data_IF_881443493410
#
_entry.id   IF_881443493410
#
_cell.length_a   1.000
_cell.length_b   1.000
_cell.length_c   1.000
_cell.angle_alpha   90.00
_cell.angle_beta   90.00
_cell.angle_gamma   90.00
#
_symmetry.space_group_name_H-M   'P 1'
#
loop_
_entity.id
_entity.type
_entity.pdbx_description
1 polymer ?
#
# COMPACT_ATOMS: atom_id res chain seq x y z
N UNK A 1 -1.74 -1.80 16.71
CA UNK A 1 -0.03 -1.70 16.79
C UNK A 1 -0.59 -1.68 14.90
N UNK A 2 0.46 -0.55 14.22
CA UNK A 2 0.50 -0.04 12.99
C UNK A 2 2.25 -0.44 12.62
N UNK A 3 2.63 -1.04 12.04
CA UNK A 3 3.71 -1.09 11.20
C UNK A 3 3.86 0.09 10.13
N UNK A 4 4.64 0.86 9.93
CA UNK A 4 5.39 1.60 8.83
C UNK A 4 6.48 1.18 8.12
N UNK A 5 6.23 0.92 7.07
CA UNK A 5 7.13 0.57 5.43
C UNK A 5 7.49 1.42 4.76
N UNK A 6 8.75 1.48 5.16
CA UNK A 6 9.28 2.57 3.56
C UNK A 6 9.28 1.72 1.81
N UNK A 7 8.64 1.55 1.52
CA UNK A 7 8.39 1.10 0.02
C UNK A 7 9.54 2.27 -1.10
N UNK A 8 10.30 1.51 -1.19
CA UNK A 8 11.28 2.09 -2.65
C UNK A 8 10.62 1.66 -3.83
N UNK A 9 11.41 3.10 -4.96
CA UNK A 9 10.55 2.72 -5.88
C UNK A 9 10.36 0.89 -6.77
N UNK A 10 9.42 0.65 -7.33
CA UNK A 10 9.49 -0.58 -8.01
C UNK A 10 10.09 -1.96 -6.91
N UNK A 11 9.68 -1.78 -6.18
CA UNK A 11 10.14 -2.28 -4.95
C UNK A 11 8.44 -3.70 -4.58
N UNK A 12 8.54 -4.46 -3.87
CA UNK A 12 7.40 -5.58 -3.53
C UNK A 12 7.75 -5.89 -1.96
N UNK A 13 6.40 -5.64 -1.54
CA UNK A 13 6.37 -6.03 0.39
C UNK A 13 5.49 -7.09 0.25
N UNK A 14 5.95 -8.19 0.82
CA UNK A 14 4.75 -9.19 1.17
C UNK A 14 4.52 -9.59 2.82
N UNK A 15 3.18 -9.54 3.15
CA UNK A 15 2.75 -9.96 4.59
C UNK A 15 1.88 -10.66 4.70
N UNK A 16 1.75 -11.51 5.92
CA UNK A 16 1.01 -13.05 5.31
C UNK A 16 -0.19 -12.59 6.53
N UNK A 17 -1.54 -12.23 6.67
CA UNK A 17 -2.57 -11.35 7.48
C UNK A 17 -3.68 -12.58 8.00
N UNK A 18 -3.86 -13.14 8.63
CA UNK A 18 -5.17 -14.23 9.36
C UNK A 18 -6.52 -13.50 9.29
N UNK A 19 -7.22 -13.46 8.55
CA UNK A 19 -8.25 -13.29 8.33
C UNK A 19 -8.94 -12.00 8.73
N UNK A 20 -8.57 -10.32 8.54
CA UNK A 20 -8.63 -9.25 9.43
C UNK A 20 -9.27 -7.96 8.59
N UNK A 21 -9.87 -7.41 8.91
CA UNK A 21 -10.01 -5.98 8.55
C UNK A 21 -8.82 -5.02 8.70
N UNK A 22 -8.16 -4.66 7.66
CA UNK A 22 -6.61 -3.74 7.89
C UNK A 22 -7.66 -2.32 7.07
N UNK A 23 -6.54 -1.06 7.99
CA UNK A 23 -6.50 -0.07 6.53
C UNK A 23 -4.91 0.29 6.37
N UNK A 24 -4.73 0.63 5.17
CA UNK A 24 -3.95 0.67 4.33
C UNK A 24 -3.82 2.17 3.93
N UNK A 25 -2.85 2.72 4.64
CA UNK A 25 -2.58 4.27 4.29
C UNK A 25 -1.21 4.58 3.57
N UNK A 26 -0.88 5.08 2.64
CA UNK A 26 -0.05 5.38 1.46
C UNK A 26 0.14 6.60 1.19
N UNK A 27 1.06 7.19 1.80
CA UNK A 27 1.87 8.21 1.88
C UNK A 27 2.66 8.49 0.83
N UNK A 28 2.90 9.69 0.01
CA UNK A 28 4.13 9.62 -0.88
C UNK A 28 5.32 10.70 -0.21
N UNK A 29 6.60 9.99 -0.71
CA UNK A 29 7.83 11.45 -0.05
C UNK A 29 7.45 12.29 -1.26
N UNK A 30 7.14 12.63 -2.02
CA UNK A 30 6.87 13.65 -3.31
C UNK A 30 5.54 13.74 -3.66
N UNK A 31 5.25 15.03 -3.65
CA UNK A 31 3.61 15.29 -4.06
C UNK A 31 3.61 15.47 -5.66
N UNK A 32 5.26 15.83 -5.99
CA UNK A 32 4.43 16.19 -7.48
C UNK A 32 4.77 15.54 -8.74
N UNK A 33 4.98 13.98 -8.44
CA UNK A 33 4.59 12.62 -9.00
C UNK A 33 3.81 12.14 -8.72
N UNK A 34 3.40 11.78 -10.12
CA UNK A 34 2.16 10.57 -9.49
C UNK A 34 2.80 9.06 -9.14
N UNK A 35 2.54 8.47 -7.98
CA UNK A 35 2.79 7.46 -7.09
C UNK A 35 1.13 6.18 -7.58
N UNK A 36 1.86 4.98 -7.87
CA UNK A 36 0.93 3.81 -7.81
C UNK A 36 1.36 2.62 -7.11
N UNK A 37 0.34 2.39 -6.27
CA UNK A 37 0.35 1.12 -5.58
C UNK A 37 -0.85 0.18 -5.45
N UNK A 38 -0.01 -1.22 -6.11
CA UNK A 38 -0.75 -1.93 -5.80
C UNK A 38 -0.99 -3.34 -5.29
N UNK A 39 -2.42 -3.37 -4.44
CA UNK A 39 -2.55 -4.40 -3.62
C UNK A 39 -2.99 -5.62 -4.13
N UNK A 40 -2.42 -6.58 -3.82
CA UNK A 40 -2.19 -8.12 -4.28
C UNK A 40 -2.77 -9.10 -3.24
N UNK A 41 -3.84 -9.79 -2.94
CA UNK A 41 -4.53 -10.64 -2.41
C UNK A 41 -4.24 -12.25 -2.96
N UNK A 42 -3.46 -12.68 -2.70
CA UNK A 42 -3.38 -14.40 -2.78
C UNK A 42 -3.02 -14.66 -4.29
N UNK A 43 -2.35 -13.62 -5.32
CA UNK A 43 -1.61 -13.63 -6.35
C UNK A 43 -3.02 -13.20 -7.02
N UNK A 44 -4.13 -12.68 -6.35
CA UNK A 44 -5.32 -11.98 -7.30
C UNK A 44 -5.31 -10.13 -7.03
N UNK A 45 -4.69 -9.55 -7.92
CA UNK A 45 -4.75 -7.71 -7.99
C UNK A 45 -6.22 -7.34 -7.23
N UNK A 46 -6.44 -6.92 -6.15
CA UNK A 46 -7.98 -6.59 -5.68
C UNK A 46 -7.58 -5.17 -5.28
N UNK A 47 -7.03 -4.43 -5.47
CA UNK A 47 -7.12 -2.98 -5.62
C UNK A 47 -5.62 -2.14 -5.94
N UNK A 48 -5.84 -0.91 -6.72
CA UNK A 48 -4.55 -0.17 -7.13
C UNK A 48 -4.92 0.97 -7.14
N UNK A 49 -3.82 1.91 -6.33
CA UNK A 49 -4.06 3.35 -5.07
C UNK A 49 -2.95 3.75 -6.14
N UNK A 50 -3.50 5.18 -7.36
CA UNK A 50 -3.22 6.06 -7.46
C UNK A 50 -3.54 7.51 -7.30
N UNK A 51 -1.75 7.64 -6.22
CA UNK A 51 -1.56 9.04 -5.89
C UNK A 51 -1.36 10.12 -6.89
N UNK A 52 -1.88 11.12 -6.86
CA UNK A 52 -1.95 11.83 -7.73
C UNK A 52 -1.38 13.17 -7.44
N UNK A 53 -0.76 14.34 -8.48
CA UNK A 53 0.05 15.31 -7.89
C UNK A 53 -0.75 16.16 -7.30
N UNK A 54 0.31 16.05 -6.05
CA UNK A 54 -1.00 17.43 -4.82
C UNK A 54 -1.85 16.36 -4.28
N UNK A 55 -1.82 15.33 -3.87
CA UNK A 55 -2.53 14.27 -3.15
C UNK A 55 -1.24 14.01 -2.28
N UNK A 56 -1.26 13.99 -0.91
CA UNK A 56 0.07 13.60 0.36
C UNK A 56 -0.09 11.93 0.27
N UNK A 57 -1.49 11.27 0.39
CA UNK A 57 -1.39 10.19 0.94
C UNK A 57 -3.15 9.60 0.52
N UNK A 58 -3.39 8.68 0.52
CA UNK A 58 -4.43 7.90 0.21
C UNK A 58 -5.02 6.64 1.11
N UNK A 59 -5.76 6.56 1.87
CA UNK A 59 -6.23 5.52 2.56
C UNK A 59 -7.32 3.98 1.51
N UNK A 60 -7.26 3.10 2.27
CA UNK A 60 -7.94 1.83 1.85
C UNK A 60 -8.27 0.85 2.62
N UNK A 61 -9.53 0.68 3.17
CA UNK A 61 -10.13 -0.29 4.18
C UNK A 61 -10.09 -1.76 3.68
N UNK A 62 -9.63 -3.15 3.88
CA UNK A 62 -9.98 -3.79 3.08
C UNK A 62 -9.71 -4.88 4.17
N UNK A 63 -10.76 -6.08 3.81
CA UNK A 63 -10.47 -7.53 4.08
C UNK A 63 -9.79 -8.23 3.60
N UNK A 64 -8.58 -9.25 4.45
CA UNK A 64 -7.65 -9.85 3.95
C UNK A 64 -7.51 -10.84 4.91
N UNK A 65 -7.59 -12.01 4.04
CA UNK A 65 -7.13 -13.32 4.55
C UNK A 65 -6.18 -14.14 3.84
N UNK A 66 -4.90 -14.36 4.01
CA UNK A 66 -3.89 -14.74 3.43
C UNK A 66 -3.05 -13.66 3.36
N UNK A 67 -1.88 -14.12 2.50
CA UNK A 67 -1.01 -13.14 2.04
C UNK A 67 -1.14 -11.54 1.10
N UNK A 68 -0.94 -10.72 1.66
CA UNK A 68 -1.20 -9.43 1.00
C UNK A 68 0.55 -9.08 0.52
N UNK A 69 0.31 -8.79 -0.75
CA UNK A 69 1.42 -7.70 -1.69
C UNK A 69 1.10 -6.69 -2.10
N UNK A 70 2.49 -6.32 -1.31
CA UNK A 70 2.02 -4.31 -1.81
C UNK A 70 3.34 -3.91 -2.89
N UNK A 71 3.05 -3.51 -4.33
CA UNK A 71 4.14 -3.09 -4.78
C UNK A 71 4.03 -1.61 -5.57
N UNK A 72 4.81 -1.11 -5.31
CA UNK A 72 5.23 0.19 -5.11
C UNK A 72 5.33 0.32 -6.94
N UNK A 73 4.67 0.60 -7.95
CA UNK A 73 4.82 0.78 -8.93
C UNK A 73 4.86 2.36 -9.42
N UNK A 74 5.03 3.19 -8.53
CA UNK A 74 5.51 4.30 -9.17
C UNK A 74 6.85 4.85 -9.04
N UNK A 75 7.52 5.89 -8.95
CA UNK A 75 8.77 6.79 -9.47
C UNK A 75 9.18 7.11 -7.67
N UNK A 76 8.32 7.57 -6.67
CA UNK A 76 8.77 8.14 -5.20
C UNK A 76 8.46 6.62 -4.77
N UNK A 77 9.39 6.74 -3.71
CA UNK A 77 8.97 6.18 -2.29
C UNK A 77 7.81 6.49 -1.21
N UNK A 78 7.15 5.31 -1.19
CA UNK A 78 5.63 5.26 0.07
C UNK A 78 6.11 4.89 0.85
N UNK A 79 5.88 5.67 1.99
CA UNK A 79 5.16 5.63 3.20
C UNK A 79 3.90 4.96 3.69
N UNK A 80 4.00 3.46 3.44
CA UNK A 80 2.49 2.08 4.21
C UNK A 80 3.14 2.06 5.13
N UNK A 81 1.63 2.71 5.90
CA UNK A 81 1.13 2.12 7.04
C UNK A 81 -0.49 0.74 7.28
N UNK A 82 -0.10 0.08 8.10
CA UNK A 82 -0.87 -0.90 7.86
C UNK A 82 -1.37 -1.08 9.15
N UNK A 83 -2.87 -0.63 9.47
CA UNK A 83 -3.37 -0.30 10.92
C UNK A 83 -4.33 -1.66 10.75
N UNK A 84 -4.25 -2.62 11.87
CA UNK A 84 -5.27 -3.69 12.06
C UNK A 84 -6.38 -3.55 12.77
N UNK A 85 -7.93 -3.44 12.64
CA UNK A 85 -8.86 -3.40 13.37
C UNK A 85 -9.50 -4.82 14.00
#
# INVERSE_FOLDING_TARGET
MSNIIELEPNSIHSVVIDNKFIIVHAETKNENEISEVELIINDKLNESISIRKGVKYIEKNLQVSGELKIINKGPSTINLIISFL
#
